data_IF_312696979917
#
_entry.id   IF_312696979917
#
_cell.length_a   1.000
_cell.length_b   1.000
_cell.length_c   1.000
_cell.angle_alpha   90.00
_cell.angle_beta   90.00
_cell.angle_gamma   90.00
#
_symmetry.space_group_name_H-M   'P 1'
#
loop_
_entity.id
_entity.type
_entity.pdbx_description
1 polymer ?
#
# COMPACT_ATOMS: atom_id res chain seq x y z
N UNK A 1 47.63 -16.68 -59.41
CA UNK A 1 46.09 -15.58 -59.14
C UNK A 1 45.70 -15.55 -57.85
N UNK A 2 45.62 -14.59 -57.52
CA UNK A 2 45.49 -13.82 -56.34
C UNK A 2 44.12 -13.92 -56.14
N UNK A 3 43.25 -14.49 -55.28
CA UNK A 3 41.75 -13.98 -55.01
C UNK A 3 41.51 -13.09 -53.94
N UNK A 4 41.23 -11.88 -53.39
CA UNK A 4 41.47 -10.61 -52.26
C UNK A 4 39.79 -11.33 -52.25
N UNK A 5 39.63 -11.73 -51.12
CA UNK A 5 38.11 -12.10 -50.06
C UNK A 5 38.18 -10.31 -49.19
N UNK A 6 36.92 -9.94 -49.77
CA UNK A 6 36.49 -8.51 -49.14
C UNK A 6 36.07 -9.11 -47.87
N UNK A 7 36.50 -8.74 -46.41
CA UNK A 7 36.01 -9.20 -45.40
C UNK A 7 34.77 -7.54 -45.55
N UNK A 8 33.28 -7.71 -44.92
CA UNK A 8 32.22 -6.52 -44.68
C UNK A 8 32.05 -6.47 -43.57
N UNK A 9 32.40 -5.71 -42.79
CA UNK A 9 32.33 -5.37 -41.46
C UNK A 9 30.26 -5.05 -41.27
N UNK A 10 30.22 -5.91 -41.15
CA UNK A 10 28.11 -5.52 -40.30
C UNK A 10 28.29 -5.00 -39.14
N UNK A 11 28.77 -3.33 -39.35
CA UNK A 11 28.36 -2.56 -37.81
C UNK A 11 27.28 -2.39 -37.23
N UNK A 12 27.14 -3.66 -35.86
CA UNK A 12 25.60 -3.72 -35.98
C UNK A 12 25.82 -2.12 -34.94
N UNK A 13 24.81 -1.27 -35.09
CA UNK A 13 24.15 -0.04 -34.04
C UNK A 13 23.07 -0.28 -33.47
N UNK A 14 23.31 -0.52 -32.51
CA UNK A 14 22.89 -1.21 -30.99
C UNK A 14 22.22 0.38 -30.54
N UNK A 15 21.40 1.50 -31.23
CA UNK A 15 21.04 2.14 -30.85
C UNK A 15 19.70 2.15 -29.70
N UNK A 16 19.95 2.78 -28.81
CA UNK A 16 19.56 2.76 -27.80
C UNK A 16 17.62 3.39 -27.56
N UNK A 17 17.10 2.23 -27.74
CA UNK A 17 15.67 2.56 -27.63
C UNK A 17 14.89 2.37 -26.56
N UNK A 18 15.52 3.11 -25.25
CA UNK A 18 15.18 3.01 -23.62
C UNK A 18 15.30 4.71 -23.75
N UNK A 19 16.11 5.42 -24.67
CA UNK A 19 16.13 6.50 -24.69
C UNK A 19 14.57 7.43 -25.07
N UNK A 20 14.23 7.00 -26.23
CA UNK A 20 13.76 7.81 -26.81
C UNK A 20 12.05 7.61 -25.96
N UNK A 21 11.51 6.47 -25.46
CA UNK A 21 10.55 6.03 -24.88
C UNK A 21 10.41 6.72 -23.59
N UNK A 22 11.49 7.14 -22.78
CA UNK A 22 11.32 8.06 -21.58
C UNK A 22 11.04 9.45 -22.14
N UNK A 23 11.84 10.24 -23.07
CA UNK A 23 11.59 11.58 -23.53
C UNK A 23 10.07 11.98 -24.33
N UNK A 24 9.59 10.28 -25.32
CA UNK A 24 8.23 10.37 -25.68
C UNK A 24 7.42 10.99 -24.64
N UNK A 25 7.68 10.08 -23.65
CA UNK A 25 6.43 10.00 -22.45
C UNK A 25 6.51 11.36 -21.30
N UNK A 26 7.74 12.36 -21.18
CA UNK A 26 8.31 13.26 -20.10
C UNK A 26 7.05 14.44 -21.49
N UNK A 27 7.70 14.28 -22.64
CA UNK A 27 6.71 15.29 -23.75
C UNK A 27 5.15 15.19 -23.80
N UNK A 28 4.66 14.17 -23.02
CA UNK A 28 2.91 13.71 -23.36
C UNK A 28 2.46 14.90 -21.39
N UNK A 29 3.00 14.79 -20.54
CA UNK A 29 2.70 15.39 -19.60
C UNK A 29 2.99 16.92 -19.62
N UNK A 30 2.10 17.16 -19.09
CA UNK A 30 1.74 19.14 -18.10
C UNK A 30 3.07 19.51 -17.82
N UNK A 31 3.64 19.99 -18.10
CA UNK A 31 4.93 20.66 -17.26
C UNK A 31 4.66 21.61 -16.25
N UNK A 32 3.10 21.45 -15.65
CA UNK A 32 2.88 22.55 -14.27
C UNK A 32 1.40 21.99 -14.02
N UNK A 33 0.54 22.11 -12.93
CA UNK A 33 -0.67 21.44 -12.85
C UNK A 33 -1.79 22.09 -13.60
N UNK A 34 -1.85 23.14 -14.09
CA UNK A 34 -2.28 23.75 -14.74
C UNK A 34 -2.71 23.10 -16.71
N UNK A 35 -1.27 23.05 -17.07
CA UNK A 35 -1.86 22.19 -18.36
C UNK A 35 -1.28 20.43 -18.05
N UNK A 36 -1.36 20.49 -16.74
CA UNK A 36 -2.09 18.66 -16.33
C UNK A 36 -3.09 18.60 -16.15
N UNK A 37 -3.95 20.02 -15.76
CA UNK A 37 -5.78 19.52 -15.69
C UNK A 37 -6.04 19.86 -17.23
N UNK A 38 -5.80 20.83 -18.01
CA UNK A 38 -6.04 21.42 -19.37
C UNK A 38 -5.57 19.91 -19.99
N UNK A 39 -4.76 19.26 -20.43
CA UNK A 39 -4.49 17.57 -20.52
C UNK A 39 -5.29 16.53 -20.61
N UNK A 40 -5.40 16.74 -18.80
CA UNK A 40 -6.35 15.89 -17.85
C UNK A 40 -7.68 16.08 -18.94
N UNK A 41 -8.57 17.28 -18.88
CA UNK A 41 -9.63 16.98 -19.50
C UNK A 41 -9.85 17.29 -21.05
N UNK A 42 -9.02 16.48 -21.30
CA UNK A 42 -8.32 16.54 -23.02
C UNK A 42 -8.83 14.73 -23.61
N UNK A 43 -7.97 13.98 -22.27
CA UNK A 43 -7.58 12.85 -21.95
C UNK A 43 -9.33 12.06 -21.71
N UNK A 44 -9.85 12.95 -21.09
CA UNK A 44 -11.52 12.58 -20.64
C UNK A 44 -11.81 11.45 -19.85
N UNK A 45 -10.66 10.23 -19.66
CA UNK A 45 -10.52 9.23 -19.19
C UNK A 45 -9.58 8.67 -18.44
N UNK A 46 -9.81 7.89 -17.59
CA UNK A 46 -8.57 6.97 -16.31
C UNK A 46 -9.17 5.70 -16.06
N UNK A 47 -8.57 4.73 -16.57
CA UNK A 47 -8.79 3.65 -15.92
C UNK A 47 -7.22 3.20 -15.09
N UNK A 48 -8.16 2.91 -14.32
CA UNK A 48 -7.66 2.49 -12.50
C UNK A 48 -7.75 0.91 -12.16
N UNK A 49 -6.14 -0.03 -12.26
CA UNK A 49 -6.20 -1.23 -11.60
C UNK A 49 -5.83 -0.72 -9.69
N UNK A 50 -7.16 -0.65 -9.09
CA UNK A 50 -6.90 0.16 -7.45
C UNK A 50 -7.60 -1.69 -6.49
N UNK A 51 -7.21 -1.34 -5.18
CA UNK A 51 -7.61 -2.32 -3.98
C UNK A 51 -8.86 -1.61 -3.60
N UNK A 52 -9.36 -0.44 -3.66
CA UNK A 52 -10.89 -0.03 -3.37
C UNK A 52 -11.68 -0.86 -3.03
N UNK A 53 -12.62 -0.79 -2.34
CA UNK A 53 -13.74 -1.15 -1.92
C UNK A 53 -14.69 -0.83 -2.73
N UNK A 54 -15.85 -1.41 -3.66
CA UNK A 54 -16.56 -1.22 -4.72
C UNK A 54 -17.55 -0.22 -3.95
N UNK A 55 -18.06 -0.50 -2.69
CA UNK A 55 -19.50 0.33 -2.14
C UNK A 55 -18.31 1.23 -1.55
N UNK A 56 -17.42 1.57 -1.67
CA UNK A 56 -16.64 2.72 -1.24
C UNK A 56 -16.36 3.72 -2.22
N UNK A 57 -16.43 3.37 -3.48
CA UNK A 57 -15.36 4.07 -4.74
C UNK A 57 -16.44 5.30 -5.23
N UNK A 58 -17.19 5.39 -5.15
CA UNK A 58 -18.52 5.93 -5.79
C UNK A 58 -18.29 7.50 -4.65
N UNK A 59 -18.02 7.16 -3.30
CA UNK A 59 -18.26 8.58 -2.24
C UNK A 59 -16.56 8.98 -2.15
N UNK A 60 -15.38 7.88 -2.43
CA UNK A 60 -13.98 8.40 -2.46
C UNK A 60 -13.56 9.19 -3.45
N UNK A 61 -13.96 8.99 -4.80
CA UNK A 61 -14.30 9.88 -6.05
C UNK A 61 -14.65 11.26 -6.20
N UNK A 62 -15.77 11.19 -5.55
CA UNK A 62 -16.80 12.46 -5.06
C UNK A 62 -16.21 13.63 -5.22
N UNK A 63 -15.28 13.88 -4.59
CA UNK A 63 -15.05 15.32 -4.55
C UNK A 63 -13.75 15.88 -5.90
N UNK A 64 -12.94 14.40 -6.69
CA UNK A 64 -12.81 14.42 -7.95
C UNK A 64 -13.61 14.35 -8.67
N UNK A 65 -14.24 13.75 -9.27
CA UNK A 65 -15.45 14.10 -10.22
C UNK A 65 -16.19 15.35 -9.97
N UNK A 66 -16.15 16.02 -9.09
CA UNK A 66 -16.94 17.45 -8.50
C UNK A 66 -15.82 18.17 -9.49
N UNK A 67 -14.51 17.80 -9.19
CA UNK A 67 -13.21 18.93 -9.58
C UNK A 67 -13.18 19.13 -11.05
N UNK A 68 -13.49 17.48 -12.01
CA UNK A 68 -13.05 17.42 -12.91
C UNK A 68 -14.38 16.74 -13.93
N UNK A 69 -15.36 17.24 -13.65
CA UNK A 69 -16.69 16.80 -14.46
C UNK A 69 -16.90 16.08 -15.82
N UNK A 70 -15.26 15.97 -16.50
CA UNK A 70 -15.14 15.79 -17.97
C UNK A 70 -14.50 14.32 -17.99
N UNK A 71 -14.21 14.07 -16.27
CA UNK A 71 -13.28 12.60 -16.75
C UNK A 71 -13.91 11.54 -16.24
N UNK A 72 -13.96 10.36 -17.13
CA UNK A 72 -14.44 9.10 -16.80
C UNK A 72 -13.90 8.74 -15.98
N UNK A 73 -14.06 8.26 -14.65
CA UNK A 73 -12.81 7.46 -14.37
C UNK A 73 -13.73 5.66 -14.15
N UNK A 74 -12.68 4.75 -14.54
CA UNK A 74 -12.94 3.32 -14.74
C UNK A 74 -12.03 2.56 -13.60
N UNK A 75 -12.47 1.44 -12.85
CA UNK A 75 -11.35 1.21 -12.14
C UNK A 75 -11.72 -0.40 -12.09
N UNK A 76 -10.53 -1.44 -12.18
CA UNK A 76 -10.96 -2.35 -11.88
C UNK A 76 -9.89 -2.96 -10.73
N UNK A 77 -10.87 -4.02 -9.83
CA UNK A 77 -10.06 -4.50 -8.49
C UNK A 77 -8.62 -5.36 -8.82
N UNK A 78 -7.92 -4.94 -7.55
CA UNK A 78 -6.83 -5.89 -7.83
C UNK A 78 -7.04 -6.46 -5.73
N UNK A 79 -7.08 -7.77 -6.21
CA UNK A 79 -6.99 -8.93 -5.37
C UNK A 79 -5.97 -9.65 -4.89
N UNK A 80 -4.53 -9.00 -4.65
CA UNK A 80 -3.67 -10.19 -4.43
C UNK A 80 -2.36 -10.08 -5.13
N UNK A 81 -1.19 -10.40 -5.27
CA UNK A 81 -0.33 -10.26 -5.90
C UNK A 81 -0.09 -11.10 -7.34
N UNK A 82 -1.02 -12.01 -7.58
CA UNK A 82 -1.55 -12.51 -8.96
C UNK A 82 -1.79 -11.44 -9.77
N UNK A 83 -2.73 -11.02 -9.58
CA UNK A 83 -3.58 -9.56 -10.27
C UNK A 83 -2.40 -8.91 -10.60
N UNK A 84 -1.55 -8.31 -10.03
CA UNK A 84 -0.62 -7.15 -9.98
C UNK A 84 0.41 -7.66 -11.10
N UNK A 85 1.41 -9.17 -10.93
CA UNK A 85 2.09 -9.93 -11.54
C UNK A 85 1.63 -9.81 -13.17
N UNK A 86 0.30 -9.84 -13.05
CA UNK A 86 -0.48 -10.58 -14.70
C UNK A 86 -0.28 -8.72 -14.97
N UNK A 87 -0.70 -7.72 -14.78
CA UNK A 87 -0.69 -6.23 -15.41
C UNK A 87 0.63 -6.07 -15.90
N UNK A 88 1.78 -6.50 -14.74
CA UNK A 88 3.34 -6.21 -15.22
C UNK A 88 3.36 -7.10 -16.50
N UNK A 89 3.25 -8.18 -16.35
CA UNK A 89 3.82 -9.15 -17.73
C UNK A 89 2.78 -8.52 -18.53
N UNK A 90 1.53 -8.29 -19.36
CA UNK A 90 1.01 -7.51 -19.77
C UNK A 90 1.35 -6.39 -20.26
N UNK A 91 2.21 -5.83 -19.63
CA UNK A 91 2.97 -4.41 -20.19
C UNK A 91 4.24 -4.60 -20.74
N UNK A 92 4.77 -5.86 -20.10
CA UNK A 92 6.17 -6.63 -20.81
C UNK A 92 5.68 -6.40 -21.76
N UNK A 93 4.47 -7.68 -22.39
CA UNK A 93 4.28 -7.74 -23.89
C UNK A 93 3.90 -6.39 -24.60
N UNK A 94 3.86 -5.13 -23.73
CA UNK A 94 3.34 -4.01 -25.11
C UNK A 94 1.92 -3.86 -24.72
N UNK A 95 0.97 -4.60 -23.85
CA UNK A 95 -0.52 -4.54 -23.62
C UNK A 95 -0.46 -3.47 -22.50
N UNK A 96 -0.99 -2.33 -22.47
CA UNK A 96 -0.94 -1.30 -21.34
C UNK A 96 -3.02 -1.26 -21.35
N UNK A 97 -3.61 -1.50 -20.37
CA UNK A 97 -4.85 -1.34 -20.24
C UNK A 97 -5.23 -0.69 -19.15
N UNK A 98 -4.42 0.04 -18.06
CA UNK A 98 -4.49 0.36 -17.13
C UNK A 98 -3.67 1.72 -17.67
N UNK A 99 -3.96 2.95 -16.77
CA UNK A 99 -3.48 4.15 -17.01
C UNK A 99 -2.86 4.51 -15.39
N UNK A 100 -3.34 3.54 -14.54
CA UNK A 100 -2.57 4.26 -12.75
C UNK A 100 -2.69 3.24 -12.45
N UNK A 101 -1.47 2.25 -11.53
CA UNK A 101 -1.97 1.01 -11.18
C UNK A 101 -1.50 1.42 -9.65
N UNK A 102 -2.20 0.86 -8.62
CA UNK A 102 -1.86 0.21 -7.54
C UNK A 102 -0.94 -1.25 -7.20
N UNK A 103 0.21 -0.61 -6.94
CA UNK A 103 1.61 -1.32 -6.96
C UNK A 103 1.57 -1.62 -5.33
N UNK A 104 1.74 -3.03 -4.58
CA UNK A 104 1.97 -3.34 -3.43
C UNK A 104 3.60 -3.30 -2.86
N UNK A 105 4.06 -3.53 -2.14
CA UNK A 105 5.45 -2.84 -1.87
C UNK A 105 6.39 -3.97 -2.32
N UNK A 106 6.15 -5.32 -2.04
CA UNK A 106 6.64 -6.48 -2.88
C UNK A 106 6.94 -6.35 -4.11
N UNK A 107 6.35 -5.79 -4.71
CA UNK A 107 6.23 -6.05 -6.69
C UNK A 107 6.58 -4.27 -6.90
N UNK A 108 6.90 -3.38 -6.55
CA UNK A 108 7.36 -2.11 -6.68
C UNK A 108 8.40 -2.29 -7.17
N UNK A 109 10.11 -2.94 -6.75
CA UNK A 109 11.12 -2.44 -7.15
C UNK A 109 11.26 -3.66 -8.60
N UNK A 110 9.64 -4.72 -8.47
CA UNK A 110 10.29 -5.73 -10.08
C UNK A 110 9.54 -4.59 -10.64
N UNK A 111 8.49 -3.77 -10.88
CA UNK A 111 7.92 -2.98 -11.53
C UNK A 111 8.61 -1.71 -12.15
N UNK A 112 9.21 -1.26 -11.67
CA UNK A 112 10.92 0.37 -11.70
C UNK A 112 11.66 -1.21 -12.49
N UNK A 113 12.08 -1.97 -12.52
CA UNK A 113 13.23 -3.06 -12.79
C UNK A 113 12.70 -3.38 -14.27
N UNK A 114 11.24 -3.53 -14.20
CA UNK A 114 10.81 -4.07 -15.87
C UNK A 114 10.64 -3.02 -16.47
N UNK A 115 10.80 -2.03 -15.71
CA UNK A 115 10.27 -0.57 -17.02
C UNK A 115 8.72 -0.18 -17.26
N UNK A 116 8.06 -0.61 -16.53
CA UNK A 116 6.69 -0.68 -17.12
C UNK A 116 5.96 0.81 -16.40
N UNK A 117 6.36 1.02 -15.73
CA UNK A 117 6.06 2.37 -15.40
C UNK A 117 6.82 3.52 -16.09
N UNK A 118 5.99 4.55 -15.75
CA UNK A 118 6.44 6.09 -16.50
C UNK A 118 7.40 6.87 -15.26
N UNK A 119 8.01 7.37 -15.44
CA UNK A 119 8.88 8.03 -14.36
C UNK A 119 10.56 8.27 -14.83
N UNK A 120 10.88 8.87 -14.12
CA UNK A 120 10.56 10.11 -12.80
C UNK A 120 9.57 10.97 -12.77
N UNK A 121 8.65 11.28 -12.08
CA UNK A 121 7.59 11.81 -12.18
C UNK A 121 8.08 13.42 -11.22
N UNK A 122 8.02 14.28 -11.44
CA UNK A 122 8.48 15.71 -10.80
C UNK A 122 7.95 15.84 -9.32
N UNK A 123 7.19 14.92 -8.51
CA UNK A 123 6.01 15.04 -7.61
C UNK A 123 6.27 16.17 -6.44
N UNK A 124 7.55 16.43 -6.01
CA UNK A 124 7.53 17.83 -5.03
C UNK A 124 7.17 19.11 -5.33
N UNK A 125 8.00 19.08 -7.32
CA UNK A 125 7.74 20.05 -7.55
C UNK A 125 6.20 20.39 -8.09
N UNK A 126 5.21 19.56 -8.72
CA UNK A 126 4.21 19.62 -8.95
C UNK A 126 2.95 19.77 -7.97
N UNK A 127 3.42 18.91 -6.37
CA UNK A 127 2.37 19.57 -5.64
C UNK A 127 3.95 19.82 -3.98
N UNK A 128 4.41 21.22 -4.10
CA UNK A 128 5.13 21.85 -3.19
C UNK A 128 4.17 21.51 -1.77
N UNK A 129 2.99 21.44 -1.48
CA UNK A 129 2.57 21.38 -0.13
C UNK A 129 1.96 20.43 0.35
N UNK A 130 2.25 19.23 -0.52
CA UNK A 130 1.90 18.01 0.00
C UNK A 130 3.28 17.15 0.65
N UNK A 131 2.85 16.76 1.84
CA UNK A 131 3.80 16.07 2.84
C UNK A 131 4.60 15.06 1.62
N UNK A 132 6.09 15.12 1.75
CA UNK A 132 6.97 14.46 0.88
C UNK A 132 6.72 13.14 1.21
N UNK A 133 6.26 12.70 2.66
CA UNK A 133 6.16 11.18 2.90
C UNK A 133 5.10 10.18 1.76
N UNK A 134 4.15 11.04 0.81
CA UNK A 134 3.61 10.43 -0.31
C UNK A 134 4.47 10.31 -1.51
N UNK A 135 5.63 11.08 -1.82
CA UNK A 135 6.05 10.31 -3.11
C UNK A 135 7.17 10.00 -2.73
N UNK A 136 7.52 8.66 -3.87
CA UNK A 136 8.87 8.09 -3.36
C UNK A 136 9.95 8.66 -4.24
N UNK A 137 10.77 8.58 -3.30
CA UNK A 137 12.31 9.33 -3.93
C UNK A 137 12.44 9.58 -5.23
N UNK A 138 12.71 7.83 -5.67
CA UNK A 138 12.65 7.73 -7.25
C UNK A 138 11.67 8.16 -7.76
N UNK A 139 10.27 8.72 -7.62
CA UNK A 139 9.59 9.48 -8.93
C UNK A 139 8.91 8.67 -9.29
N UNK A 140 8.74 7.73 -8.71
CA UNK A 140 7.55 6.66 -9.66
C UNK A 140 6.41 6.35 -9.21
N UNK A 141 6.17 6.49 -7.65
CA UNK A 141 5.33 6.46 -6.84
C UNK A 141 4.25 7.72 -6.27
N UNK A 142 3.22 7.40 -5.40
CA UNK A 142 2.57 8.21 -5.15
C UNK A 142 2.01 7.63 -4.00
N UNK A 143 1.77 7.43 -2.64
CA UNK A 143 0.79 6.68 -1.63
C UNK A 143 -0.02 7.48 -1.43
N UNK A 144 -1.28 7.06 -1.92
CA UNK A 144 -2.54 7.39 -2.18
C UNK A 144 -3.14 6.87 -0.84
N UNK A 145 -2.59 6.06 0.14
CA UNK A 145 -3.41 5.34 1.12
C UNK A 145 -2.28 4.59 2.13
N UNK A 146 -2.35 4.42 3.41
CA UNK A 146 -1.99 4.13 4.42
C UNK A 146 -2.61 3.14 5.08
N UNK A 147 -1.56 1.91 5.56
CA UNK A 147 -1.96 0.60 6.35
C UNK A 147 -1.74 0.95 7.52
N UNK A 148 -3.00 1.06 8.68
CA UNK A 148 -2.10 1.07 9.93
C UNK A 148 -2.60 -0.29 10.68
N UNK A 149 -2.12 -0.79 11.61
CA UNK A 149 -2.31 -2.14 12.64
C UNK A 149 -3.04 -1.49 14.14
N UNK A 150 -3.65 -2.45 14.23
CA UNK A 150 -4.51 -2.63 15.54
C UNK A 150 -4.50 -3.69 16.65
N UNK A 151 -5.27 -3.68 17.86
CA UNK A 151 -5.39 -5.32 18.05
C UNK A 151 -6.97 -5.03 17.94
N UNK A 152 -7.65 -6.02 17.42
CA UNK A 152 -8.43 -6.15 17.72
C UNK A 152 -9.32 -7.10 18.46
N UNK A 153 -10.62 -6.79 19.34
CA UNK A 153 -11.19 -7.73 19.99
C UNK A 153 -12.68 -7.97 20.31
N UNK A 154 -12.91 -9.34 20.88
CA UNK A 154 -14.12 -9.32 21.49
C UNK A 154 -14.53 -9.02 23.17
N UNK A 155 -15.37 -7.43 23.09
CA UNK A 155 -15.77 -7.12 24.32
C UNK A 155 -16.65 -7.66 24.93
N UNK A 156 -17.36 -8.63 24.79
CA UNK A 156 -17.97 -9.81 25.65
C UNK A 156 -16.92 -10.52 26.31
N UNK A 157 -15.52 -10.82 25.62
CA UNK A 157 -14.56 -11.80 25.92
C UNK A 157 -13.27 -11.41 26.54
N UNK A 158 -13.19 -10.14 26.33
CA UNK A 158 -11.40 -9.32 27.38
C UNK A 158 -12.01 -8.52 28.02
N UNK A 159 -11.66 -8.25 29.38
CA UNK A 159 -12.51 -7.62 30.39
C UNK A 159 -11.64 -6.67 30.48
N UNK A 160 -12.19 -5.63 31.01
CA UNK A 160 -12.23 -4.07 30.72
C UNK A 160 -10.30 -3.90 31.22
N UNK A 161 -9.94 -4.44 32.24
CA UNK A 161 -8.77 -4.26 32.66
C UNK A 161 -7.50 -5.31 32.11
N UNK A 162 -8.00 -5.77 31.18
CA UNK A 162 -6.84 -6.74 30.05
C UNK A 162 -7.50 -6.22 28.44
N UNK A 163 -7.99 -4.92 28.18
CA UNK A 163 -8.09 -4.89 27.11
C UNK A 163 -6.14 -3.93 26.96
N UNK A 164 -5.95 -3.88 25.46
CA UNK A 164 -4.55 -3.81 25.37
C UNK A 164 -4.20 -2.48 25.30
N UNK A 165 -3.20 -1.90 25.35
CA UNK A 165 -2.64 -0.66 25.36
C UNK A 165 -1.30 -0.26 24.42
N UNK A 166 -0.54 -1.88 24.54
CA UNK A 166 1.11 -1.95 23.77
C UNK A 166 0.96 -3.25 22.97
N UNK A 167 1.38 -3.14 22.36
CA UNK A 167 2.06 -4.50 21.80
C UNK A 167 2.60 -5.74 22.38
N UNK A 168 3.08 -5.61 23.99
CA UNK A 168 3.34 -6.03 24.63
C UNK A 168 2.54 -6.67 25.69
N UNK A 169 1.13 -6.15 25.48
CA UNK A 169 -0.26 -6.67 26.01
C UNK A 169 -0.80 -8.11 25.31
N UNK A 170 0.04 -7.92 24.29
CA UNK A 170 -0.19 -9.95 23.63
C UNK A 170 0.44 -10.74 24.01
N UNK A 171 1.93 -9.92 24.87
CA UNK A 171 2.51 -11.33 25.66
C UNK A 171 2.15 -11.74 26.97
N UNK A 172 1.20 -11.08 27.32
CA UNK A 172 0.64 -11.41 28.77
C UNK A 172 0.36 -12.93 28.65
N UNK A 173 1.12 -13.46 29.87
CA UNK A 173 0.62 -14.86 29.61
C UNK A 173 -0.83 -15.19 29.92
N UNK A 174 -1.57 -14.22 30.53
CA UNK A 174 -3.17 -14.97 30.48
C UNK A 174 -3.73 -15.15 28.84
N UNK A 175 -3.15 -14.74 27.92
CA UNK A 175 -3.50 -14.81 26.57
C UNK A 175 -2.87 -16.19 25.93
N UNK A 176 -2.32 -16.51 26.60
CA UNK A 176 -1.34 -17.75 26.05
C UNK A 176 -2.62 -18.87 25.45
N UNK A 177 -1.67 -19.35 24.56
CA UNK A 177 -2.90 -20.05 23.24
C UNK A 177 -4.43 -19.58 23.03
N UNK A 178 -4.68 -18.27 23.53
CA UNK A 178 -6.10 -18.13 23.40
C UNK A 178 -6.06 -16.80 22.38
N UNK A 179 -4.90 -15.88 21.83
CA UNK A 179 -5.16 -15.00 20.56
C UNK A 179 -4.32 -15.21 19.65
N UNK A 180 -4.92 -14.86 18.66
CA UNK A 180 -4.92 -14.99 17.17
C UNK A 180 -3.98 -14.07 16.90
N UNK A 181 -2.80 -14.57 15.87
CA UNK A 181 -1.53 -13.84 15.03
C UNK A 181 -1.76 -14.35 13.65
N UNK A 182 -1.75 -13.28 12.61
CA UNK A 182 -1.74 -13.52 11.19
C UNK A 182 -0.47 -14.56 10.55
N UNK A 183 -0.43 -15.48 10.33
CA UNK A 183 1.05 -15.52 9.58
C UNK A 183 1.62 -14.68 8.38
N UNK A 184 0.70 -13.78 7.89
CA UNK A 184 1.78 -12.43 7.43
C UNK A 184 1.81 -11.66 8.45
N UNK A 185 3.86 -10.90 8.39
CA UNK A 185 3.70 -10.30 9.51
C UNK A 185 3.85 -8.92 9.19
N UNK A 186 3.09 -8.40 8.55
CA UNK A 186 2.99 -7.36 8.28
C UNK A 186 2.80 -6.06 9.13
N UNK A 187 2.07 -6.11 10.03
CA UNK A 187 2.13 -5.78 11.53
C UNK A 187 3.37 -5.28 12.37
N UNK A 188 4.20 -6.27 12.31
CA UNK A 188 5.49 -5.94 12.86
C UNK A 188 6.65 -5.85 12.16
N UNK A 189 6.59 -5.87 10.46
CA UNK A 189 7.49 -5.50 9.75
C UNK A 189 7.35 -3.96 9.98
N UNK A 190 5.92 -3.28 10.16
CA UNK A 190 5.65 -2.32 9.73
C UNK A 190 6.72 -1.45 11.32
N UNK A 191 6.42 -2.22 12.56
CA UNK A 191 7.31 -1.78 13.40
C UNK A 191 8.65 -1.60 13.71
N UNK A 192 9.51 -2.70 12.99
CA UNK A 192 10.81 -2.56 13.26
C UNK A 192 11.29 -0.88 12.26
N UNK A 193 10.74 -0.09 11.65
CA UNK A 193 11.70 0.85 11.61
C UNK A 193 11.61 1.79 12.70
N UNK A 194 11.29 1.55 13.50
CA UNK A 194 10.89 2.68 15.12
C UNK A 194 11.47 1.47 16.57
N UNK A 195 11.19 0.71 16.02
CA UNK A 195 11.62 -0.71 17.10
C UNK A 195 13.61 -1.23 16.53
N UNK A 196 13.84 -1.12 15.68
CA UNK A 196 15.14 -2.31 15.28
C UNK A 196 14.73 -3.41 14.87
N UNK A 197 15.59 -4.03 14.25
CA UNK A 197 15.74 -5.31 14.28
C UNK A 197 15.86 -5.95 15.32
N UNK A 198 16.60 -6.02 16.62
CA UNK A 198 16.53 -6.55 17.46
C UNK A 198 15.37 -6.86 18.40
N UNK A 199 14.61 -5.42 18.62
CA UNK A 199 13.58 -5.68 19.42
C UNK A 199 12.55 -6.04 18.75
N UNK A 200 12.30 -5.87 17.88
CA UNK A 200 11.27 -6.64 16.39
C UNK A 200 11.39 -8.51 16.77
N UNK A 201 12.64 -8.68 16.31
CA UNK A 201 12.59 -10.31 16.42
C UNK A 201 12.61 -10.80 18.16
N UNK A 202 12.65 -9.91 19.25
CA UNK A 202 12.62 -10.50 20.34
C UNK A 202 11.26 -10.48 20.65
N UNK A 203 10.46 -9.51 20.08
CA UNK A 203 9.05 -9.40 20.38
C UNK A 203 8.73 -10.88 19.36
N UNK A 204 8.38 -11.05 18.36
CA UNK A 204 8.03 -12.33 17.46
C UNK A 204 8.57 -13.28 17.97
N UNK A 205 10.02 -13.71 18.73
CA UNK A 205 9.87 -15.19 19.30
C UNK A 205 9.35 -15.09 21.04
N UNK A 206 8.60 -13.98 21.71
CA UNK A 206 8.15 -13.99 22.57
C UNK A 206 6.64 -14.01 22.27
N UNK A 207 6.19 -13.76 21.49
CA UNK A 207 4.80 -13.95 20.54
C UNK A 207 4.92 -15.38 19.98
N UNK A 208 5.25 -16.20 19.73
CA UNK A 208 5.62 -17.24 19.83
C UNK A 208 5.46 -18.40 20.93
N UNK A 209 6.03 -17.53 22.06
CA UNK A 209 6.23 -18.57 23.07
C UNK A 209 5.18 -18.50 24.05
N UNK A 210 4.00 -17.37 23.68
CA UNK A 210 2.95 -17.39 23.76
C UNK A 210 1.93 -18.22 23.30
N UNK A 211 2.39 -18.98 22.42
CA UNK A 211 1.27 -20.18 21.68
C UNK A 211 0.12 -19.27 20.94
N UNK A 212 0.30 -18.36 19.80
CA UNK A 212 -0.62 -17.47 19.35
C UNK A 212 -1.55 -18.58 18.95
N UNK A 213 -2.87 -18.39 18.10
CA UNK A 213 -3.15 -19.40 17.67
C UNK A 213 -3.42 -18.68 15.96
N UNK A 214 -2.54 -19.20 15.09
CA UNK A 214 -1.75 -19.23 13.79
C UNK A 214 -2.98 -19.02 12.76
N UNK A 215 -3.02 -18.03 11.84
CA UNK A 215 -4.27 -18.04 11.01
C UNK A 215 -3.72 -16.98 9.60
N UNK A 216 -4.02 -17.56 8.73
CA UNK A 216 -3.70 -17.06 7.10
C UNK A 216 -5.00 -15.94 6.76
N UNK A 217 -5.91 -16.52 6.69
CA UNK A 217 -7.19 -15.01 6.19
C UNK A 217 -7.26 -14.22 7.42
N UNK A 218 -7.18 -12.63 7.23
CA UNK A 218 -7.13 -11.89 7.81
C UNK A 218 -8.83 -11.63 7.99
N UNK A 219 -9.81 -12.01 6.97
CA UNK A 219 -11.34 -11.57 7.36
C UNK A 219 -11.79 -13.06 8.30
N UNK A 220 -11.31 -14.28 7.93
CA UNK A 220 -11.78 -15.47 8.66
C UNK A 220 -11.57 -15.38 9.85
N UNK A 221 -10.20 -14.63 10.62
CA UNK A 221 -9.51 -14.22 11.56
C UNK A 221 -10.59 -13.08 12.59
N UNK A 222 -10.86 -12.46 11.63
CA UNK A 222 -12.11 -11.48 12.78
C UNK A 222 -13.06 -12.12 12.67
N UNK A 223 -13.73 -12.78 11.80
CA UNK A 223 -14.94 -13.35 11.69
C UNK A 223 -14.80 -14.35 13.03
N UNK A 224 -14.50 -14.66 13.19
CA UNK A 224 -14.25 -15.96 14.60
C UNK A 224 -13.75 -15.11 15.73
N UNK A 225 -13.09 -13.72 16.23
CA UNK A 225 -12.91 -12.66 16.62
C UNK A 225 -14.80 -12.59 17.28
N UNK A 226 -15.13 -12.17 15.79
CA UNK A 226 -16.56 -11.30 16.01
C UNK A 226 -18.03 -12.13 16.75
N UNK A 227 -17.49 -13.75 16.24
CA UNK A 227 -18.58 -15.14 16.94
C UNK A 227 -18.14 -15.01 18.33
N UNK A 228 -16.91 -15.10 18.90
CA UNK A 228 -16.61 -15.28 20.25
C UNK A 228 -15.63 -16.64 19.82
N UNK A 229 -15.22 -16.78 18.90
CA UNK A 229 -14.49 -18.01 18.98
C UNK A 229 -12.97 -17.94 20.03
N UNK A 230 -12.23 -16.76 19.76
CA UNK A 230 -11.13 -15.90 19.84
C UNK A 230 -11.63 -14.51 20.57
N UNK A 231 -10.57 -14.30 22.00
CA UNK A 231 -10.97 -13.53 22.42
C UNK A 231 -10.10 -12.14 21.65
N UNK A 232 -9.12 -12.33 20.73
CA UNK A 232 -8.51 -11.19 20.02
C UNK A 232 -7.50 -11.84 18.69
N UNK A 233 -7.18 -10.92 18.35
CA UNK A 233 -6.11 -10.69 17.13
C UNK A 233 -4.68 -9.81 17.56
N UNK A 234 -3.68 -9.93 17.62
CA UNK A 234 -2.66 -9.06 17.94
C UNK A 234 -2.00 -8.71 16.33
N UNK A 235 -2.35 -7.66 15.91
CA UNK A 235 -2.31 -6.90 14.56
C UNK A 235 -3.16 -6.93 13.45
N UNK A 236 -4.15 -6.54 13.87
CA UNK A 236 -5.11 -6.74 12.75
C UNK A 236 -5.10 -5.43 11.88
N UNK A 237 -5.31 -5.08 10.81
CA UNK A 237 -5.35 -3.96 10.07
C UNK A 237 -6.51 -3.26 9.96
N UNK A 238 -6.46 -2.13 10.33
CA UNK A 238 -7.52 -1.16 10.60
C UNK A 238 -8.92 -0.99 9.72
N UNK A 239 -8.19 -1.34 8.02
CA UNK A 239 -9.21 -1.26 7.38
C UNK A 239 -10.21 -2.29 7.28
N UNK A 240 -9.61 -3.42 7.42
CA UNK A 240 -10.13 -4.54 7.41
C UNK A 240 -11.09 -4.84 8.27
N UNK A 241 -10.46 -4.39 9.81
CA UNK A 241 -11.40 -3.84 10.88
C UNK A 241 -12.94 -2.92 10.16
N UNK A 242 -12.58 -1.89 9.94
CA UNK A 242 -13.54 -1.09 9.57
C UNK A 242 -14.57 -1.52 8.53
N UNK A 243 -13.88 -2.22 7.23
CA UNK A 243 -14.88 -2.55 6.28
C UNK A 243 -16.13 -3.57 7.04
N UNK A 244 -15.13 -4.54 7.86
CA UNK A 244 -16.31 -5.68 8.45
C UNK A 244 -17.46 -5.19 9.23
N UNK A 245 -17.35 -4.44 10.40
CA UNK A 245 -18.25 -3.07 10.86
C UNK A 245 -18.95 -2.83 10.23
N UNK A 246 -18.51 -2.44 8.94
CA UNK A 246 -19.34 -1.77 7.97
C UNK A 246 -20.57 -2.27 7.48
N UNK A 247 -19.89 -3.64 7.17
CA UNK A 247 -20.78 -4.69 6.95
C UNK A 247 -21.79 -5.50 7.37
N UNK A 248 -21.21 -5.29 8.86
CA UNK A 248 -22.25 -5.58 9.91
C UNK A 248 -21.88 -5.10 11.16
N UNK A 249 -22.77 -4.01 11.21
CA UNK A 249 -22.93 -3.64 12.55
C UNK A 249 -22.97 -3.87 13.74
N UNK A 250 -23.79 -5.25 13.57
CA UNK A 250 -23.93 -6.05 15.17
C UNK A 250 -22.69 -6.70 15.48
N UNK A 251 -21.19 -6.91 14.52
CA UNK A 251 -20.09 -7.50 15.10
C UNK A 251 -19.68 -7.44 16.12
N UNK A 252 -19.51 -8.87 16.98
CA UNK A 252 -19.09 -8.09 18.51
C UNK A 252 -17.25 -7.98 17.87
N UNK A 253 -16.79 -7.01 17.68
CA UNK A 253 -15.50 -6.81 17.37
C UNK A 253 -15.16 -4.85 18.04
N UNK A 254 -14.27 -4.82 18.70
CA UNK A 254 -13.56 -3.47 18.77
C UNK A 254 -12.10 -3.58 18.68
N UNK A 255 -12.02 -2.20 18.99
CA UNK A 255 -9.96 -2.63 18.55
C UNK A 255 -9.65 -1.77 20.09
N UNK A 256 -8.08 -2.03 20.07
CA UNK A 256 -7.38 -0.80 20.82
C UNK A 256 -6.26 -0.72 20.26
N UNK A 257 -5.84 0.45 20.36
CA UNK A 257 -4.58 1.21 19.67
C UNK A 257 -3.58 1.32 20.34
N UNK A 258 -2.43 0.75 19.91
CA UNK A 258 -1.25 0.60 20.81
C UNK A 258 -0.49 2.19 20.74
N UNK A 259 0.37 1.76 22.32
CA UNK A 259 1.13 3.11 22.14
C UNK A 259 2.03 3.51 20.80
N UNK A 260 2.84 2.39 19.79
CA UNK A 260 3.29 2.17 19.10
C UNK A 260 2.80 2.17 17.66
N UNK A 261 1.96 3.16 17.11
CA UNK A 261 1.30 2.56 15.85
C UNK A 261 1.84 2.75 14.63
N UNK A 262 1.94 1.79 14.04
CA UNK A 262 2.52 1.71 12.56
C UNK A 262 2.06 1.95 11.65
N UNK A 263 2.38 2.55 10.61
CA UNK A 263 2.15 3.13 9.45
C UNK A 263 2.71 2.48 8.24
N UNK A 264 2.12 2.27 6.85
CA UNK A 264 2.52 1.94 6.14
C UNK A 264 1.99 2.36 4.93
N UNK A 265 3.13 2.39 4.26
CA UNK A 265 2.30 2.78 2.49
C UNK A 265 1.65 1.21 1.87
N UNK A 266 0.65 1.65 1.99
CA UNK A 266 -0.18 0.83 1.69
C UNK A 266 -1.30 0.97 0.32
N UNK A 267 -0.99 1.67 -0.83
CA UNK A 267 -1.31 1.79 -1.33
C UNK A 267 -0.38 3.17 -2.07
N UNK A 268 0.84 2.15 -2.92
CA UNK A 268 1.49 3.14 -4.01
C UNK A 268 1.06 3.21 -5.29
N UNK A 269 0.41 4.46 -6.06
CA UNK A 269 -0.20 4.65 -6.98
C UNK A 269 1.35 5.21 -8.08
N UNK A 270 1.03 4.14 -9.15
CA UNK A 270 2.18 4.28 -10.68
C UNK A 270 1.81 4.74 -11.81
N UNK A 271 1.93 5.18 -12.35
CA UNK A 271 1.53 5.73 -13.63
C UNK A 271 2.06 4.64 -14.74
N UNK A 272 1.47 3.74 -15.55
CA UNK A 272 1.68 3.07 -16.43
C UNK A 272 2.74 3.54 -17.62
N UNK A 273 3.98 2.75 -18.08
CA UNK A 273 4.57 3.43 -19.11
C UNK A 273 3.48 3.06 -20.28
N UNK A 274 3.32 3.92 -20.74
CA UNK A 274 1.86 3.79 -22.47
C UNK A 274 1.03 3.93 -22.08
N UNK A 275 0.51 4.67 -20.60
CA UNK A 275 -0.90 5.17 -20.62
C UNK A 275 -1.41 5.71 -21.30
N UNK A 276 -2.64 5.77 -21.85
CA UNK A 276 -3.15 6.03 -22.81
C UNK A 276 -3.89 8.01 -22.39
N UNK A 277 -4.05 7.86 -20.87
CA UNK A 277 -4.42 8.95 -20.30
C UNK A 277 -3.46 9.46 -19.23
N UNK A 278 -2.31 9.27 -19.46
CA UNK A 278 -1.44 10.03 -18.55
C UNK A 278 -1.64 10.97 -17.34
N UNK A 279 -2.29 11.97 -18.36
CA UNK A 279 -2.69 13.77 -17.42
C UNK A 279 -3.60 13.11 -16.12
N UNK A 280 -4.37 12.34 -16.83
CA UNK A 280 -5.74 12.28 -16.20
C UNK A 280 -5.13 11.46 -15.05
N UNK A 281 -4.49 10.50 -15.10
CA UNK A 281 -4.03 9.11 -13.88
C UNK A 281 -3.03 10.68 -13.28
N UNK A 282 -2.23 11.40 -13.17
CA UNK A 282 -1.56 12.41 -12.67
C UNK A 282 -2.06 13.00 -12.22
N UNK A 283 -3.27 13.96 -12.33
CA UNK A 283 -4.41 14.52 -12.18
C UNK A 283 -5.09 13.67 -10.96
N UNK A 284 -5.77 12.75 -10.82
CA UNK A 284 -6.23 11.65 -10.24
C UNK A 284 -5.15 11.31 -8.59
N UNK A 285 -3.87 10.71 -9.19
CA UNK A 285 -2.92 10.65 -8.06
C UNK A 285 -2.63 11.74 -7.04
N UNK A 286 -2.52 12.98 -8.04
CA UNK A 286 -2.42 14.09 -7.47
C UNK A 286 -3.29 14.51 -6.40
N UNK A 287 -4.31 14.77 -7.05
CA UNK A 287 -5.86 14.78 -6.17
C UNK A 287 -5.93 14.08 -5.04
N UNK A 288 -5.72 12.37 -4.99
CA UNK A 288 -5.84 11.47 -4.20
C UNK A 288 -4.81 11.34 -2.19
N UNK A 289 -3.80 12.88 -2.83
CA UNK A 289 -2.75 13.40 -1.93
C UNK A 289 -2.82 14.56 -0.99
N UNK A 290 -4.10 15.36 -2.11
CA UNK A 290 -4.60 16.03 -1.28
C UNK A 290 -5.31 15.77 0.11
N UNK A 291 -5.48 16.89 0.98
CA UNK A 291 -5.78 16.80 2.28
C UNK A 291 -7.52 16.14 2.15
N UNK A 292 -8.26 17.18 1.09
CA UNK A 292 -9.47 16.32 0.39
C UNK A 292 -9.76 14.92 -0.27
N UNK A 293 -8.41 14.35 -0.92
CA UNK A 293 -8.66 13.22 -1.28
C UNK A 293 -8.04 12.39 0.07
N UNK A 294 -7.05 12.66 0.95
CA UNK A 294 -7.29 11.66 2.21
C UNK A 294 -7.93 11.67 3.33
N UNK A 295 -8.79 13.12 3.20
CA UNK A 295 -10.26 13.07 3.97
C UNK A 295 -11.28 11.64 2.97
N UNK A 296 -11.22 11.85 2.18
CA UNK A 296 -11.86 10.57 1.49
C UNK A 296 -11.67 9.37 1.23
N UNK A 297 -10.05 9.00 1.71
CA UNK A 297 -9.48 7.73 2.24
C UNK A 297 -9.71 7.20 3.84
N UNK A 298 -10.22 8.28 4.10
CA UNK A 298 -11.35 7.63 5.66
C UNK A 298 -12.07 6.46 5.50
N UNK A 299 -13.09 6.35 4.19
CA UNK A 299 -13.77 5.45 3.99
C UNK A 299 -13.61 4.17 3.98
N UNK A 300 -12.10 3.98 3.50
CA UNK A 300 -10.94 2.88 3.37
C UNK A 300 -10.28 2.38 4.57
N UNK A 301 -10.54 3.52 5.63
CA UNK A 301 -9.59 3.24 6.92
C UNK A 301 -7.84 3.37 6.72
N UNK A 302 -7.82 4.18 5.26
CA UNK A 302 -6.57 4.32 4.65
C UNK A 302 -6.00 5.20 4.59
N UNK A 303 -6.37 6.73 5.41
CA UNK A 303 -5.77 7.94 4.89
C UNK A 303 -4.93 8.34 5.75
N UNK A 304 -4.37 9.08 5.43
CA UNK A 304 -2.72 9.90 6.04
C UNK A 304 -2.93 10.00 7.19
N UNK A 305 -1.80 9.39 8.34
CA UNK A 305 -1.76 10.30 9.62
C UNK A 305 -0.61 11.47 9.61
N UNK A 306 -0.45 11.94 8.47
CA UNK A 306 0.16 13.48 8.49
C UNK A 306 -0.58 15.00 7.77
N UNK A 307 -2.37 14.35 7.55
CA UNK A 307 -2.99 15.12 7.02
C UNK A 307 -4.02 15.64 8.24
N UNK A 308 -3.81 16.79 8.84
CA UNK A 308 -5.02 16.88 9.75
C UNK A 308 -6.08 16.96 9.50
N UNK A 309 -7.06 16.36 10.36
CA UNK A 309 -8.85 16.05 10.29
C UNK A 309 -9.06 14.59 9.74
N UNK A 310 -7.88 13.48 9.09
CA UNK A 310 -8.22 12.39 8.66
C UNK A 310 -8.41 11.66 9.99
N UNK A 311 -8.97 10.62 9.66
CA UNK A 311 -9.48 9.52 10.83
C UNK A 311 -8.04 9.03 11.14
N UNK A 312 -6.86 8.87 10.36
CA UNK A 312 -5.84 8.05 10.58
C UNK A 312 -5.39 9.49 11.89
N UNK A 313 -5.24 10.72 11.12
CA UNK A 313 -4.62 11.85 12.19
C UNK A 313 -5.07 11.68 14.01
N UNK A 314 -6.62 11.93 13.77
CA UNK A 314 -7.44 11.76 14.88
C UNK A 314 -7.24 10.54 15.63
N UNK A 315 -7.05 9.05 15.28
CA UNK A 315 -6.58 7.77 15.76
C UNK A 315 -5.09 8.63 16.60
N UNK A 316 -4.44 8.98 15.86
CA UNK A 316 -3.44 9.31 17.01
C UNK A 316 -3.26 10.00 17.61
N UNK A 317 -3.78 10.47 17.24
CA UNK A 317 -4.52 11.90 18.58
C UNK A 317 -4.92 11.94 19.57
N UNK A 318 -6.04 10.82 19.44
CA UNK A 318 -7.27 10.57 20.78
C UNK A 318 -6.23 9.65 21.29
N UNK A 319 -5.66 8.73 20.78
CA UNK A 319 -4.44 7.59 21.38
C UNK A 319 -3.14 8.02 22.32
N UNK A 320 -2.79 9.05 21.83
CA UNK A 320 -1.45 9.87 22.26
C UNK A 320 -0.43 9.00 21.71
N UNK A 321 -0.81 7.61 20.44
CA UNK A 321 0.36 7.08 19.98
C UNK A 321 1.39 7.69 18.88
N UNK A 322 2.94 7.03 19.38
CA UNK A 322 4.23 7.25 18.65
C UNK A 322 3.48 6.99 17.21
N UNK A 323 3.89 7.94 16.27
CA UNK A 323 3.85 7.20 14.64
C UNK A 323 5.01 6.45 14.65
N UNK A 324 5.01 5.32 14.40
CA UNK A 324 5.85 4.36 13.72
C UNK A 324 5.57 4.29 12.00
N UNK A 325 6.35 4.95 11.71
CA UNK A 325 6.54 5.06 9.87
C UNK A 325 6.75 4.47 8.84
N UNK A 326 6.75 3.17 8.19
CA UNK A 326 7.56 2.90 7.01
C UNK A 326 7.41 3.62 6.16
N UNK A 327 9.14 4.05 6.04
CA UNK A 327 9.51 4.48 4.75
C UNK A 327 9.56 4.39 3.41
N UNK A 328 9.69 4.77 2.47
CA UNK A 328 9.71 4.32 0.57
C UNK A 328 11.00 3.80 0.90
N UNK A 329 12.23 3.87 1.77
CA UNK A 329 13.37 3.01 2.09
C UNK A 329 13.32 1.93 2.82
N UNK A 330 12.58 1.73 3.85
CA UNK A 330 12.15 0.67 4.75
C UNK A 330 11.26 -0.35 4.01
N UNK A 331 10.69 0.16 2.95
CA UNK A 331 9.41 -0.83 2.05
C UNK A 331 10.29 -1.87 1.12
N UNK A 332 11.87 -1.19 1.22
CA UNK A 332 12.51 -1.73 0.45
C UNK A 332 13.45 -3.19 1.15
N UNK A 333 13.56 -3.13 2.28
CA UNK A 333 13.83 -4.25 3.12
C UNK A 333 12.14 -5.06 3.84
N UNK A 334 11.63 -5.13 3.43
CA UNK A 334 10.10 -5.36 4.02
C UNK A 334 9.90 -6.97 3.83
N UNK A 335 10.03 -7.21 2.68
CA UNK A 335 10.33 -9.02 2.25
C UNK A 335 11.44 -9.59 3.13
N UNK A 336 12.68 -8.77 3.68
CA UNK A 336 13.77 -9.29 4.38
C UNK A 336 13.42 -10.00 5.68
N UNK A 337 12.90 -8.52 6.22
CA UNK A 337 12.20 -8.39 7.83
C UNK A 337 11.42 -9.22 8.03
N UNK A 338 10.15 -9.68 6.98
CA UNK A 338 9.19 -10.65 7.07
C UNK A 338 9.73 -12.06 6.61
N UNK A 339 10.61 -12.17 6.08
CA UNK A 339 11.51 -13.60 6.64
C UNK A 339 12.55 -13.51 8.11
N UNK A 340 12.61 -13.02 8.39
CA UNK A 340 13.40 -12.94 9.66
C UNK A 340 12.40 -12.88 10.88
N UNK A 341 10.77 -12.16 10.94
CA UNK A 341 10.24 -12.85 11.71
C UNK A 341 9.23 -13.79 11.57
N UNK A 342 9.21 -14.55 10.40
CA UNK A 342 8.58 -15.78 10.30
C UNK A 342 9.20 -16.69 10.41
N UNK A 343 10.56 -16.81 10.38
CA UNK A 343 12.05 -17.80 10.88
C UNK A 343 11.96 -17.65 12.74
N UNK A 344 11.27 -16.49 13.19
CA UNK A 344 11.95 -16.20 14.68
C UNK A 344 10.29 -16.94 15.01
N UNK A 345 9.26 -16.79 14.11
CA UNK A 345 7.90 -18.11 14.63
C UNK A 345 8.11 -19.52 14.48
N UNK A 346 9.24 -19.67 13.74
CA UNK A 346 9.75 -21.28 13.36
C UNK A 346 9.07 -21.67 12.49
N UNK A 347 8.22 -20.62 11.71
CA UNK A 347 7.58 -21.23 10.29
C UNK A 347 8.39 -21.72 9.12
N UNK A 348 8.60 -23.30 8.18
CA UNK A 348 9.19 -23.29 7.28
C UNK A 348 10.20 -22.15 6.26
N UNK A 349 10.79 -21.80 6.18
CA UNK A 349 11.83 -21.41 5.17
C UNK A 349 10.62 -21.36 3.53
N UNK A 350 9.66 -20.05 2.67
CA UNK A 350 9.16 -20.80 1.75
C UNK A 350 10.53 -21.27 0.76
N UNK A 351 10.03 -22.23 -0.05
CA UNK A 351 10.65 -22.60 -1.34
C UNK A 351 10.70 -21.36 -2.11
N UNK A 352 11.72 -20.46 -2.53
CA UNK A 352 11.99 -19.45 -3.33
C UNK A 352 10.99 -19.98 -4.75
#
# INVERSE_FOLDING_TARGET
MRAFGKTVLLGVTVVTALGISSIAFSQRLGKNLDEINQLANKEKNVRVATSWEPENEAALLKGFTQKYPGIKISTDRISGIDTRERIMNEALAGIVDHDLVNVSGELRNQYIKAGVLAGPIPWRNLFPKINERHFSPDGYFAASGFSTYIIAYNPTLVPKDKVPKSWNDCLDPYWKGKLVVLTRPRTFTGLAPGWGEEKTLAFARALKDNQPVWKSSQTGALTQVAVGEYPMICGMAYHSLKSTVQRDPTAKVAYAVPSDLPFQIGEAMGIMKGAKNPNAALALTGWLVTPEGQKNMDLEGRSSPYVPGTEAAELVKKHNAKIVFESWDALQHEAEMARKITGAWGFPKGKN
#
